data_IF_297997150545
#
_entry.id   IF_297997150545
#
_cell.length_a   1.000
_cell.length_b   1.000
_cell.length_c   1.000
_cell.angle_alpha   90.00
_cell.angle_beta   90.00
_cell.angle_gamma   90.00
#
_symmetry.space_group_name_H-M   'P 1'
#
loop_
_entity.id
_entity.type
_entity.pdbx_description
1 polymer ?
#
# COMPACT_ATOMS: atom_id res chain seq x y z
N UNK A 1 -14.58 -7.94 -21.19
CA UNK A 1 -13.88 -9.03 -21.02
C UNK A 1 -13.62 -8.73 -19.87
N UNK A 2 -13.65 -9.93 -19.39
CA UNK A 2 -13.23 -10.24 -17.76
C UNK A 2 -11.91 -10.86 -17.97
N UNK A 3 -10.49 -9.55 -18.08
CA UNK A 3 -9.19 -10.22 -17.77
C UNK A 3 -9.13 -10.77 -16.61
N UNK A 4 -9.02 -12.26 -16.47
CA UNK A 4 -8.47 -13.15 -15.51
C UNK A 4 -7.51 -12.28 -14.66
N UNK A 5 -8.11 -11.69 -13.81
CA UNK A 5 -7.45 -11.14 -13.01
C UNK A 5 -6.20 -12.01 -12.07
N UNK A 6 -5.11 -11.23 -12.12
CA UNK A 6 -3.58 -11.97 -12.18
C UNK A 6 -3.83 -12.69 -10.40
N UNK A 7 -3.02 -13.82 -10.08
CA UNK A 7 -3.12 -14.73 -9.11
C UNK A 7 -2.18 -13.40 -7.64
N UNK A 8 -2.74 -13.09 -6.59
CA UNK A 8 -2.55 -12.42 -5.74
C UNK A 8 -0.78 -12.44 -5.44
N UNK A 9 -0.16 -13.56 -5.56
CA UNK A 9 1.80 -13.55 -5.65
C UNK A 9 1.80 -12.68 -6.48
N UNK A 10 1.60 -12.83 -7.65
CA UNK A 10 1.61 -11.93 -8.96
C UNK A 10 1.81 -10.60 -8.87
N UNK A 11 0.41 -10.27 -8.90
CA UNK A 11 -0.30 -9.21 -8.57
C UNK A 11 1.20 -8.13 -7.31
N UNK A 12 1.49 -8.68 -6.82
CA UNK A 12 2.48 -8.40 -5.13
C UNK A 12 4.32 -8.17 -5.93
N UNK A 13 4.12 -9.57 -6.20
CA UNK A 13 5.51 -9.40 -7.53
C UNK A 13 5.57 -8.09 -8.20
N UNK A 14 4.65 -7.69 -8.87
CA UNK A 14 4.65 -6.70 -10.01
C UNK A 14 4.61 -5.42 -8.82
N UNK A 15 3.70 -5.14 -8.17
CA UNK A 15 4.32 -4.21 -7.88
C UNK A 15 5.67 -3.34 -6.83
N UNK A 16 6.49 -4.45 -6.57
CA UNK A 16 7.78 -4.39 -6.50
C UNK A 16 8.77 -4.26 -7.27
N UNK A 17 8.23 -4.45 -8.74
CA UNK A 17 8.92 -4.79 -10.21
C UNK A 17 9.63 -2.54 -9.81
N UNK A 18 10.80 -2.85 -10.92
CA UNK A 18 11.73 -1.64 -10.80
C UNK A 18 11.39 -0.70 -12.47
N UNK A 19 10.37 -1.61 -12.68
CA UNK A 19 9.64 -0.86 -13.91
C UNK A 19 8.39 -0.24 -13.52
N UNK A 20 8.33 1.13 -13.87
CA UNK A 20 7.03 2.00 -13.17
C UNK A 20 5.74 1.12 -13.98
N UNK A 21 5.84 0.81 -15.37
CA UNK A 21 4.86 0.08 -15.81
C UNK A 21 4.21 -0.98 -15.85
N UNK A 22 5.12 -2.25 -15.01
CA UNK A 22 4.58 -3.51 -14.01
C UNK A 22 4.33 -2.98 -12.63
N UNK A 23 4.51 -2.07 -12.04
CA UNK A 23 4.15 -1.42 -10.59
C UNK A 23 2.62 -1.03 -10.90
N UNK A 24 2.28 -0.26 -12.06
CA UNK A 24 1.19 0.03 -12.41
C UNK A 24 0.43 -1.17 -12.84
N UNK A 25 0.77 -2.04 -13.24
CA UNK A 25 -0.23 -3.45 -13.38
C UNK A 25 -0.86 -3.81 -12.39
N UNK A 26 0.32 -4.02 -11.17
CA UNK A 26 0.39 -4.35 -9.68
C UNK A 26 -0.69 -3.94 -9.52
N UNK A 27 -0.65 -2.53 -9.44
CA UNK A 27 -1.79 -1.49 -8.56
C UNK A 27 -2.84 -1.92 -8.99
N UNK A 28 -3.18 -2.00 -10.47
CA UNK A 28 -4.39 -2.47 -11.38
C UNK A 28 -4.70 -3.74 -10.54
N UNK A 29 -3.82 -4.79 -10.86
CA UNK A 29 -4.80 -5.97 -10.70
C UNK A 29 -4.72 -5.98 -9.00
N UNK A 30 -4.29 -5.55 -7.98
CA UNK A 30 -4.49 -5.34 -6.52
C UNK A 30 -5.90 -4.47 -6.17
N UNK A 31 -6.22 -3.51 -7.24
CA UNK A 31 -7.57 -3.03 -7.03
C UNK A 31 -8.59 -3.43 -7.54
N UNK A 32 -8.53 -4.52 -8.50
CA UNK A 32 -9.72 -5.31 -8.99
C UNK A 32 -9.81 -6.37 -8.22
N UNK A 33 -8.97 -7.41 -7.74
CA UNK A 33 -8.66 -7.99 -6.30
C UNK A 33 -9.83 -7.40 -5.04
N UNK A 34 -9.24 -6.15 -4.68
CA UNK A 34 -10.08 -5.48 -3.70
C UNK A 34 -11.20 -5.19 -3.82
N UNK A 35 -11.60 -4.89 -4.77
CA UNK A 35 -12.98 -4.44 -5.84
C UNK A 35 -14.10 -6.10 -5.48
N UNK A 36 -12.82 -6.94 -6.07
CA UNK A 36 -13.66 -8.52 -5.84
C UNK A 36 -14.12 -9.01 -4.47
N UNK A 37 -13.61 -8.64 -3.45
CA UNK A 37 -13.68 -8.85 -2.58
C UNK A 37 -13.05 -9.73 -2.06
N UNK A 38 -11.65 -9.62 -0.89
CA UNK A 38 -10.81 -10.66 -0.57
C UNK A 38 -11.76 -11.57 0.54
N UNK A 39 -11.10 -12.94 0.67
CA UNK A 39 -11.45 -13.66 1.63
C UNK A 39 -10.15 -12.87 2.88
N UNK A 40 -10.26 -14.22 3.85
CA UNK A 40 -9.57 -13.66 5.34
C UNK A 40 -8.25 -13.73 5.00
N UNK A 41 -8.29 -15.13 4.32
CA UNK A 41 -6.35 -15.65 3.98
C UNK A 41 -5.85 -14.49 3.10
N UNK A 42 -6.87 -14.04 1.67
CA UNK A 42 -6.13 -13.03 0.53
C UNK A 42 -6.10 -12.05 1.75
N UNK A 43 -6.71 -11.55 2.46
CA UNK A 43 -6.77 -10.14 3.07
C UNK A 43 -5.30 -9.96 3.90
N UNK A 44 -4.59 -10.96 4.79
CA UNK A 44 -3.50 -11.81 5.18
C UNK A 44 -2.55 -11.31 4.47
N UNK A 45 -2.53 -12.07 3.42
CA UNK A 45 -1.71 -12.16 2.45
C UNK A 45 -1.53 -10.84 1.99
N UNK A 46 -2.48 -9.66 1.32
CA UNK A 46 -2.14 -8.87 1.26
C UNK A 46 -1.65 -7.54 1.87
N UNK A 47 -2.36 -7.67 3.36
CA UNK A 47 -1.25 -6.96 4.55
C UNK A 47 0.41 -7.22 4.69
N UNK A 48 0.21 -8.47 4.96
CA UNK A 48 1.71 -8.91 4.74
C UNK A 48 2.70 -8.79 3.64
N UNK A 49 2.13 -8.45 2.75
CA UNK A 49 3.46 -7.96 1.21
C UNK A 49 3.24 -6.68 1.29
N UNK A 50 1.98 -5.87 1.75
CA UNK A 50 2.21 -4.48 2.03
C UNK A 50 3.44 -4.32 2.56
N UNK A 51 3.15 -4.55 4.13
CA UNK A 51 4.65 -4.72 5.24
C UNK A 51 5.95 -5.07 4.75
N UNK A 52 5.93 -5.97 3.84
CA UNK A 52 7.10 -6.55 3.25
C UNK A 52 7.91 -5.68 2.53
N UNK A 53 6.98 -5.57 1.29
CA UNK A 53 7.71 -4.44 0.33
C UNK A 53 8.14 -2.72 0.94
N UNK A 54 7.44 -2.74 1.89
CA UNK A 54 7.47 -1.14 2.43
C UNK A 54 9.00 -1.52 3.42
N UNK A 55 9.03 -2.52 4.21
CA UNK A 55 10.56 -2.70 4.62
C UNK A 55 11.82 -2.88 3.97
N UNK A 56 11.18 -3.05 2.20
CA UNK A 56 12.65 -3.15 1.51
C UNK A 56 13.40 -1.90 1.31
N UNK A 57 14.68 -2.31 0.70
CA UNK A 57 15.73 -1.36 0.67
C UNK A 57 15.70 -0.38 -0.42
N UNK A 58 15.28 -1.42 -1.99
CA UNK A 58 15.02 -0.17 -2.83
C UNK A 58 13.95 0.45 -2.69
N UNK A 59 13.98 1.68 -3.44
CA UNK A 59 12.95 2.92 -3.33
C UNK A 59 11.71 2.05 -4.24
N UNK A 60 11.86 1.39 -5.17
CA UNK A 60 10.98 1.04 -6.11
C UNK A 60 9.54 -0.04 -5.40
N UNK A 61 10.53 -0.96 -4.58
CA UNK A 61 9.43 -1.70 -3.48
C UNK A 61 8.73 -1.17 -2.42
N UNK A 62 9.77 0.23 -1.98
CA UNK A 62 9.00 1.00 -0.77
C UNK A 62 7.68 1.80 -1.63
N UNK A 63 7.99 2.45 -3.02
CA UNK A 63 7.07 3.10 -3.32
C UNK A 63 5.61 1.80 -4.00
N UNK A 64 6.24 0.87 -4.18
CA UNK A 64 5.53 -0.33 -4.27
C UNK A 64 4.38 -0.61 -3.34
N UNK A 65 4.98 -0.72 -2.28
CA UNK A 65 4.63 -1.05 -0.92
C UNK A 65 3.31 0.21 -0.18
N UNK A 66 3.55 1.50 -0.86
CA UNK A 66 2.79 2.78 -0.36
C UNK A 66 1.97 2.99 -1.30
N UNK A 67 1.84 2.52 -2.70
CA UNK A 67 0.81 2.20 -3.59
C UNK A 67 -0.21 1.68 -3.40
N UNK A 68 0.36 0.61 -2.90
CA UNK A 68 -0.38 -0.67 -2.22
C UNK A 68 -1.45 -0.47 -1.28
N UNK A 69 -1.11 -0.09 0.07
CA UNK A 69 -1.67 0.52 1.04
C UNK A 69 -2.31 1.78 0.63
N UNK A 70 -2.34 2.62 0.42
CA UNK A 70 -3.11 3.27 -0.27
C UNK A 70 -4.45 2.81 -0.88
N UNK A 71 -4.17 2.11 -1.40
CA UNK A 71 -5.37 1.02 -2.10
C UNK A 71 -6.12 0.49 -1.34
N UNK A 72 -4.99 -0.22 -0.24
CA UNK A 72 -5.62 -1.00 0.62
C UNK A 72 -7.03 -0.31 1.63
N UNK A 73 -6.20 1.15 1.84
CA UNK A 73 -6.65 2.03 3.06
C UNK A 73 -8.01 2.29 2.52
N UNK A 74 -7.97 2.66 1.10
CA UNK A 74 -9.24 3.22 0.03
C UNK A 74 -10.14 2.28 -0.58
N UNK A 75 -9.75 1.01 -0.29
CA UNK A 75 -11.29 -0.40 -0.88
C UNK A 75 -11.38 -1.42 0.24
N UNK A 76 -10.23 -1.54 0.55
CA UNK A 76 -10.45 -2.44 1.98
C UNK A 76 -11.35 -2.07 2.96
N UNK A 77 -11.08 -3.07 3.90
CA UNK A 77 -11.36 -3.14 5.52
C UNK A 77 -10.43 -3.27 6.06
N UNK A 78 -9.75 -2.68 6.71
CA UNK A 78 -8.45 -2.82 7.37
C UNK A 78 -9.14 -2.33 9.20
N UNK A 79 -8.07 -3.17 9.77
CA UNK A 79 -8.45 -2.72 10.78
C UNK A 79 -7.58 -1.74 11.35
N UNK A 80 -7.69 -1.56 12.90
CA UNK A 80 -7.16 -0.32 13.31
C UNK A 80 -5.71 -0.17 13.69
N UNK A 81 -5.03 -1.72 13.87
CA UNK A 81 -3.76 -2.40 14.59
C UNK A 81 -2.88 -1.76 12.99
N UNK A 82 -3.68 -2.85 11.96
CA UNK A 82 -2.78 -2.47 10.65
C UNK A 82 -2.97 -0.83 10.34
N UNK A 83 -3.79 -0.19 10.36
CA UNK A 83 -3.64 1.50 10.25
C UNK A 83 -2.83 1.83 11.03
N UNK A 84 -2.80 1.44 12.26
CA UNK A 84 -1.23 2.23 13.13
C UNK A 84 -0.13 1.49 12.42
N UNK A 85 0.19 0.52 12.02
CA UNK A 85 1.34 -0.11 11.29
C UNK A 85 1.84 0.64 10.16
N UNK A 86 0.92 1.16 9.33
CA UNK A 86 0.87 1.61 7.75
C UNK A 86 1.59 3.10 8.27
N UNK A 87 0.89 4.05 8.92
CA UNK A 87 0.81 4.98 9.72
C UNK A 87 2.56 5.36 10.16
N UNK A 88 2.84 4.04 11.10
CA UNK A 88 4.08 4.43 11.42
C UNK A 88 5.37 4.07 10.31
N UNK A 89 4.97 2.61 9.55
CA UNK A 89 5.69 2.44 8.32
C UNK A 89 5.48 3.81 7.62
N UNK A 90 5.15 4.61 7.19
CA UNK A 90 4.67 5.69 6.08
C UNK A 90 5.89 7.10 6.66
N UNK A 91 5.55 6.95 8.15
CA UNK A 91 6.36 7.94 9.04
C UNK A 91 7.13 7.85 8.72
N UNK A 92 8.22 6.28 8.71
CA UNK A 92 9.67 5.95 8.74
C UNK A 92 9.80 6.80 7.19
N UNK A 93 9.35 6.45 6.18
CA UNK A 93 10.19 6.99 4.99
C UNK A 93 9.51 8.26 5.07
N UNK A 94 9.14 9.29 5.24
CA UNK A 94 9.23 10.58 5.08
C UNK A 94 10.61 11.71 4.83
N UNK A 95 11.82 10.83 5.12
CA UNK A 95 12.93 11.55 5.15
C UNK A 95 13.76 10.34 3.81
N UNK A 96 12.78 9.71 3.21
CA UNK A 96 13.49 8.46 2.43
C UNK A 96 14.16 9.59 1.01
N UNK A 97 15.57 9.16 0.87
CA UNK A 97 16.36 9.59 0.06
C UNK A 97 15.47 9.78 -1.83
N UNK A 98 14.66 9.24 -2.33
CA UNK A 98 13.73 8.80 -2.78
C UNK A 98 12.51 9.79 -3.25
N UNK A 99 12.32 10.83 -4.06
CA UNK A 99 11.59 11.85 -3.70
C UNK A 99 10.47 11.45 -3.99
N UNK A 100 10.34 10.08 -5.18
CA UNK A 100 8.71 9.56 -5.04
C UNK A 100 8.34 9.06 -4.13
N UNK A 101 9.32 8.56 -3.28
CA UNK A 101 9.06 7.34 -1.81
C UNK A 101 8.36 8.53 -1.12
N UNK A 102 8.81 9.81 -0.98
CA UNK A 102 8.27 11.12 -0.14
C UNK A 102 7.01 11.82 -0.40
N UNK A 103 6.78 11.69 -1.69
CA UNK A 103 5.32 12.38 -2.09
C UNK A 103 4.21 11.39 -2.22
N UNK A 104 4.93 9.97 -2.11
CA UNK A 104 3.88 8.47 -1.70
C UNK A 104 3.07 8.35 -0.60
N UNK A 105 4.11 8.69 0.47
CA UNK A 105 3.96 8.62 1.77
C UNK A 105 2.89 9.56 2.47
N UNK A 106 2.95 11.35 1.62
CA UNK A 106 1.94 11.58 1.47
C UNK A 106 0.58 11.31 1.24
N UNK A 107 0.60 10.91 -0.03
CA UNK A 107 -1.26 10.22 -0.52
C UNK A 107 -1.21 8.95 0.55
N UNK A 108 -0.50 8.26 1.33
CA UNK A 108 -0.93 7.07 2.01
C UNK A 108 -1.46 7.88 3.18
N UNK A 109 -0.63 9.19 3.79
CA UNK A 109 -1.45 9.47 5.06
C UNK A 109 -2.29 9.90 4.64
N UNK A 110 -2.73 11.06 3.46
CA UNK A 110 -3.83 11.27 3.17
C UNK A 110 -5.00 10.39 3.04
N UNK A 111 -5.19 9.10 2.23
CA UNK A 111 -5.90 7.86 2.46
C UNK A 111 -5.84 7.71 3.96
N UNK A 112 -5.15 7.23 5.25
CA UNK A 112 -5.40 7.13 6.36
C UNK A 112 -6.32 8.24 6.91
N UNK A 113 -5.85 9.60 6.80
CA UNK A 113 -7.01 10.85 7.52
C UNK A 113 -8.39 10.81 7.07
N UNK A 114 -8.65 10.23 5.77
CA UNK A 114 -9.62 10.29 5.12
C UNK A 114 -10.54 9.23 5.88
N UNK A 115 -10.05 8.35 6.18
CA UNK A 115 -10.87 7.24 7.06
C UNK A 115 -10.76 7.00 8.55
N UNK A 116 -9.87 7.17 9.39
CA UNK A 116 -9.68 8.15 10.62
C UNK A 116 -9.36 9.48 11.04
N UNK A 117 -9.72 10.05 10.07
CA UNK A 117 -9.74 11.29 10.33
C UNK A 117 -8.65 12.04 10.78
N UNK A 118 -9.14 13.40 11.86
CA UNK A 118 -7.85 14.11 12.11
C UNK A 118 -6.96 13.64 12.55
N UNK A 119 -7.22 12.42 13.86
CA UNK A 119 -6.68 12.03 14.36
C UNK A 119 -4.90 11.59 14.06
N UNK A 120 -5.24 10.98 12.55
CA UNK A 120 -3.83 10.45 12.02
C UNK A 120 -2.59 11.73 12.14
N UNK A 121 -3.77 12.83 11.83
CA UNK A 121 -2.30 13.83 11.44
C UNK A 121 -2.14 14.12 12.89
N UNK A 122 -2.46 14.45 13.96
CA UNK A 122 -2.21 14.90 15.24
C UNK A 122 -0.92 13.78 15.72
N UNK A 123 -1.35 12.26 15.64
CA UNK A 123 -0.48 10.93 16.14
C UNK A 123 0.98 11.67 15.10
N UNK A 124 0.92 12.18 13.96
CA UNK A 124 1.84 12.34 13.51
C UNK A 124 3.02 13.75 13.58
N UNK A 125 2.28 14.45 14.76
CA UNK A 125 2.79 15.74 14.87
C UNK A 125 3.84 15.45 16.28
N UNK A 126 5.26 15.81 16.38
CA UNK A 126 5.53 15.49 17.61
C UNK A 126 5.71 16.11 18.92
#
# INVERSE_FOLDING_TARGET
MALDTPPLAEVMGLLGDPKHLQREKGLHGLTDLLKGGLGAEEQIAVEAGIMELLGQQSWEKKLGGLMAAKAYVDLAQPDEPLLERLRLAAMGLLEDGEVRVRMAVGDCLKSLTRRQGIAVVEACLP
#
